data_IF_883885140913
#
_entry.id   IF_883885140913
#
_cell.length_a   1.000
_cell.length_b   1.000
_cell.length_c   1.000
_cell.angle_alpha   90.00
_cell.angle_beta   90.00
_cell.angle_gamma   90.00
#
_symmetry.space_group_name_H-M   'P 1'
#
loop_
_entity.id
_entity.type
_entity.pdbx_description
1 polymer ?
#
# COMPACT_ATOMS: atom_id res chain seq x y z
N UNK A 1 -39.75 11.65 13.10
CA UNK A 1 -39.48 12.52 13.30
C UNK A 1 -37.50 12.03 12.83
N UNK A 2 -37.14 12.57 11.18
CA UNK A 2 -36.41 12.22 11.25
C UNK A 2 -35.51 13.09 10.44
N UNK A 3 -35.82 14.60 10.73
CA UNK A 3 -34.96 15.86 9.99
C UNK A 3 -33.70 16.27 10.65
N UNK A 4 -33.33 15.50 11.44
CA UNK A 4 -31.90 16.14 12.30
C UNK A 4 -30.55 15.69 11.54
N UNK A 5 -30.89 14.67 11.03
CA UNK A 5 -29.18 14.03 10.34
C UNK A 5 -29.14 14.83 9.40
N UNK A 6 -29.40 15.08 8.35
CA UNK A 6 -29.55 15.55 7.35
C UNK A 6 -28.66 16.91 7.31
N UNK A 7 -28.96 17.91 8.02
CA UNK A 7 -28.51 19.36 8.43
C UNK A 7 -27.01 19.66 8.51
N UNK A 8 -26.00 18.38 9.73
CA UNK A 8 -25.04 18.41 9.53
C UNK A 8 -24.08 18.21 8.22
N UNK A 9 -24.85 17.22 7.88
CA UNK A 9 -24.08 16.85 6.27
C UNK A 9 -24.38 17.53 5.35
N UNK A 10 -25.15 18.24 5.07
CA UNK A 10 -25.13 19.18 3.90
C UNK A 10 -24.81 20.58 4.40
N UNK A 11 -24.11 20.90 5.76
CA UNK A 11 -23.10 21.92 6.39
C UNK A 11 -21.92 21.33 5.91
N UNK A 12 -21.45 20.12 6.29
CA UNK A 12 -19.97 19.94 6.21
C UNK A 12 -19.78 19.88 4.36
N UNK A 13 -21.29 19.78 3.46
CA UNK A 13 -20.56 19.73 2.41
C UNK A 13 -20.94 20.82 1.14
N UNK A 14 -21.71 22.00 2.61
CA UNK A 14 -21.35 23.46 2.20
C UNK A 14 -20.35 24.14 2.69
N UNK A 15 -19.79 23.67 3.66
CA UNK A 15 -18.11 24.11 4.37
C UNK A 15 -17.26 23.97 3.07
N UNK A 16 -17.30 22.33 2.62
CA UNK A 16 -16.40 21.68 1.24
C UNK A 16 -16.17 22.88 0.50
N UNK A 17 -17.74 23.11 -0.23
CA UNK A 17 -18.11 23.69 -1.29
C UNK A 17 -17.38 25.31 -1.03
N UNK A 18 -17.43 25.61 -0.63
CA UNK A 18 -17.48 26.98 -0.09
C UNK A 18 -16.24 27.29 -0.01
N UNK A 19 -15.35 26.35 1.00
CA UNK A 19 -13.90 26.63 0.88
C UNK A 19 -13.21 26.18 -0.33
N UNK A 20 -13.58 25.37 -1.51
CA UNK A 20 -13.07 25.08 -2.74
C UNK A 20 -13.56 26.66 -3.46
N UNK A 21 -14.38 27.14 -4.09
CA UNK A 21 -14.48 28.47 -4.30
C UNK A 21 -13.80 29.25 -3.73
N UNK A 22 -13.80 29.55 -2.58
CA UNK A 22 -12.93 30.54 -2.11
C UNK A 22 -10.95 30.29 -2.47
N UNK A 23 -10.85 28.99 -2.27
CA UNK A 23 -9.41 28.40 -2.69
C UNK A 23 -9.58 29.15 -4.35
N UNK A 24 -10.50 28.34 -5.04
CA UNK A 24 -10.19 29.06 -6.78
C UNK A 24 -10.27 30.89 -6.85
N UNK A 25 -10.77 31.48 -6.15
CA UNK A 25 -10.70 33.05 -5.95
C UNK A 25 -9.71 33.80 -6.17
N UNK A 26 -8.60 32.93 -5.18
CA UNK A 26 -7.56 32.86 -4.62
C UNK A 26 -5.80 33.19 -5.62
N UNK A 27 -6.62 31.71 -6.56
CA UNK A 27 -5.61 31.14 -6.86
C UNK A 27 -5.37 32.15 -8.66
N UNK A 28 -6.32 32.57 -8.98
CA UNK A 28 -6.25 33.75 -10.26
C UNK A 28 -5.25 34.62 -10.53
N UNK A 29 -4.58 35.27 -9.39
CA UNK A 29 -3.72 36.08 -9.49
C UNK A 29 -2.42 35.58 -9.36
N UNK A 30 -1.64 35.13 -10.42
CA UNK A 30 -0.23 34.34 -10.28
C UNK A 30 0.68 35.31 -10.53
N UNK A 31 1.29 36.00 -9.94
CA UNK A 31 2.35 36.92 -9.35
C UNK A 31 2.56 37.01 -8.29
N UNK A 32 3.84 36.21 -8.29
CA UNK A 32 4.57 36.70 -6.74
C UNK A 32 4.23 35.48 -5.27
N UNK A 33 4.10 34.63 -5.16
CA UNK A 33 3.41 34.08 -4.44
C UNK A 33 5.14 32.97 -3.57
N UNK A 34 5.24 33.67 -2.44
CA UNK A 34 6.30 32.83 -1.81
C UNK A 34 5.95 31.74 -1.59
N UNK A 35 7.48 30.15 -1.50
CA UNK A 35 7.05 28.77 -0.70
C UNK A 35 6.11 28.87 0.62
N UNK A 36 6.53 29.85 1.54
CA UNK A 36 5.75 29.68 2.94
C UNK A 36 4.26 29.86 2.58
N UNK A 37 3.65 30.79 1.99
CA UNK A 37 2.17 31.39 1.87
C UNK A 37 1.75 29.86 0.93
N UNK A 38 2.36 29.11 0.31
CA UNK A 38 1.92 27.98 -0.52
C UNK A 38 1.86 26.84 0.38
N UNK A 39 2.34 26.44 1.32
CA UNK A 39 2.34 25.41 2.33
C UNK A 39 1.38 25.56 3.18
N UNK A 40 0.95 26.69 3.43
CA UNK A 40 -0.02 27.34 4.70
C UNK A 40 -1.39 26.85 3.70
N UNK A 41 -1.54 26.90 2.49
CA UNK A 41 -2.50 27.00 1.73
C UNK A 41 -2.73 25.74 1.70
N UNK A 42 -1.96 24.68 0.94
CA UNK A 42 -1.81 23.33 1.05
C UNK A 42 -2.20 22.28 2.18
N UNK A 43 -1.79 23.28 3.68
CA UNK A 43 -2.27 22.79 4.30
C UNK A 43 -3.77 22.89 5.41
N UNK A 44 -4.38 23.83 4.61
CA UNK A 44 -5.77 24.66 4.95
C UNK A 44 -6.31 23.35 4.08
N UNK A 45 -5.90 23.29 2.86
CA UNK A 45 -6.76 22.24 1.89
C UNK A 45 -6.69 20.74 2.71
N UNK A 46 -5.68 20.24 2.99
CA UNK A 46 -5.70 18.79 3.28
C UNK A 46 -6.59 18.75 4.73
N UNK A 47 -6.34 19.80 5.63
CA UNK A 47 -7.32 19.74 6.77
C UNK A 47 -8.79 19.90 6.19
N UNK A 48 -9.18 20.60 5.51
CA UNK A 48 -10.52 20.54 5.37
C UNK A 48 -11.22 19.45 4.18
N UNK A 49 -10.32 18.99 3.66
CA UNK A 49 -10.49 17.76 2.75
C UNK A 49 -10.54 16.39 3.59
N UNK A 50 -10.27 15.97 4.99
CA UNK A 50 -9.81 15.43 5.55
C UNK A 50 -11.06 15.26 6.99
N UNK A 51 -10.82 16.27 7.57
CA UNK A 51 -11.66 16.43 8.76
C UNK A 51 -10.56 16.39 9.40
N UNK A 52 -9.66 16.77 9.43
CA UNK A 52 -8.73 16.69 10.69
C UNK A 52 -7.59 17.88 10.75
N UNK A 53 -6.81 18.41 11.60
CA UNK A 53 -5.72 18.74 12.05
C UNK A 53 -4.40 18.25 12.03
N UNK A 54 -3.25 19.32 11.80
CA UNK A 54 -2.10 18.54 11.93
C UNK A 54 -1.69 18.71 13.22
N UNK A 55 -1.33 18.01 14.28
CA UNK A 55 -1.22 17.96 15.52
C UNK A 55 0.26 19.01 15.86
N UNK A 56 1.21 18.93 14.37
CA UNK A 56 2.23 19.54 14.56
C UNK A 56 2.85 19.93 12.84
N UNK A 57 3.13 20.83 13.10
CA UNK A 57 3.37 21.99 11.82
C UNK A 57 4.58 20.83 10.90
N UNK A 58 4.06 20.78 9.66
CA UNK A 58 4.32 20.04 9.04
C UNK A 58 6.37 21.11 8.82
N UNK A 59 7.20 19.68 8.43
CA UNK A 59 8.20 19.88 8.07
C UNK A 59 8.96 19.40 6.75
N UNK A 60 9.16 20.61 6.17
CA UNK A 60 9.75 19.96 4.84
C UNK A 60 11.22 20.24 4.61
N UNK A 61 11.89 19.50 4.19
CA UNK A 61 13.43 19.19 4.46
C UNK A 61 13.97 19.12 2.49
N UNK A 62 14.39 20.05 1.96
CA UNK A 62 14.59 20.27 0.57
C UNK A 62 16.16 19.36 0.51
N UNK A 63 15.88 18.62 -0.81
CA UNK A 63 16.95 17.57 -1.18
C UNK A 63 17.46 18.52 -2.46
N UNK A 64 18.99 18.55 -2.26
CA UNK A 64 19.60 19.12 -3.21
C UNK A 64 19.77 18.75 -4.95
N UNK A 65 19.69 16.77 -4.76
CA UNK A 65 19.80 16.23 -5.49
C UNK A 65 18.73 15.16 -5.81
N UNK A 66 18.58 14.18 -7.14
CA UNK A 66 18.20 13.08 -7.12
C UNK A 66 18.99 11.82 -6.31
N UNK A 67 20.07 11.86 -6.48
CA UNK A 67 20.82 11.13 -5.40
C UNK A 67 20.61 11.23 -4.11
N UNK A 68 20.20 12.28 -3.86
CA UNK A 68 19.98 12.52 -2.24
C UNK A 68 18.98 11.65 -1.93
N UNK A 69 17.74 12.00 -2.64
CA UNK A 69 16.40 11.14 -2.36
C UNK A 69 16.40 9.80 -2.86
N UNK A 70 17.33 9.37 -3.92
CA UNK A 70 17.77 7.74 -3.90
C UNK A 70 18.37 7.32 -2.51
N UNK A 71 19.17 8.26 -1.87
CA UNK A 71 20.03 7.98 -0.67
C UNK A 71 18.83 7.95 0.32
N UNK A 72 18.49 8.67 0.84
CA UNK A 72 16.84 8.68 1.91
C UNK A 72 16.08 7.69 1.59
N UNK A 73 15.75 7.43 0.59
CA UNK A 73 14.63 5.98 -0.12
C UNK A 73 15.52 4.85 0.32
N UNK A 74 17.22 4.71 -0.11
CA UNK A 74 17.79 3.52 0.80
C UNK A 74 17.92 3.31 2.14
N UNK A 75 18.22 4.75 2.73
CA UNK A 75 18.21 4.22 3.92
C UNK A 75 16.84 3.97 4.76
N UNK A 76 15.88 4.38 4.55
CA UNK A 76 14.33 3.84 4.42
C UNK A 76 14.11 2.60 4.43
N UNK A 77 14.10 1.79 3.24
CA UNK A 77 14.14 0.48 3.00
C UNK A 77 14.91 -0.03 3.73
N UNK A 78 16.07 0.31 4.62
CA UNK A 78 17.34 -0.14 5.61
C UNK A 78 16.35 -0.28 6.64
N UNK A 79 15.97 0.95 7.11
CA UNK A 79 15.14 0.69 8.81
C UNK A 79 13.73 0.22 8.39
N UNK A 80 13.40 0.14 7.60
CA UNK A 80 11.66 -1.05 7.43
C UNK A 80 11.98 -2.03 7.30
N UNK A 81 13.03 -2.50 6.73
CA UNK A 81 13.51 -4.19 6.44
C UNK A 81 14.66 -4.78 7.69
N UNK A 82 14.91 -4.07 8.13
CA UNK A 82 16.36 -3.97 8.70
C UNK A 82 17.62 -4.33 7.85
N UNK A 83 18.82 -5.32 7.97
CA UNK A 83 19.77 -5.84 7.48
C UNK A 83 19.44 -7.20 6.68
N UNK A 84 19.19 -7.04 5.35
CA UNK A 84 19.00 -8.47 4.95
C UNK A 84 17.66 -8.38 4.27
N UNK A 85 16.74 -8.16 4.75
CA UNK A 85 15.57 -7.85 4.91
C UNK A 85 14.22 -7.88 3.94
N UNK A 86 14.88 -7.10 2.88
CA UNK A 86 14.70 -7.14 1.23
C UNK A 86 15.17 -8.63 0.66
N UNK A 87 16.39 -8.83 0.74
CA UNK A 87 16.76 -9.87 0.34
C UNK A 87 16.54 -11.16 0.51
N UNK A 88 16.08 -11.19 2.14
CA UNK A 88 15.05 -12.59 2.06
C UNK A 88 13.46 -12.65 2.03
N UNK A 89 12.93 -11.22 1.95
CA UNK A 89 12.11 -11.41 1.35
C UNK A 89 11.47 -11.70 -0.21
N UNK A 90 12.89 -10.66 -0.70
CA UNK A 90 13.06 -11.70 -2.33
C UNK A 90 12.84 -12.52 -2.24
N UNK A 91 14.07 -13.69 -1.59
CA UNK A 91 13.88 -15.30 -1.87
C UNK A 91 12.77 -15.53 -1.24
N UNK A 92 11.61 -15.27 -0.26
CA UNK A 92 10.85 -15.46 0.24
C UNK A 92 9.73 -15.86 -0.90
N UNK A 93 9.69 -14.59 -1.68
CA UNK A 93 8.42 -14.52 -2.84
C UNK A 93 8.76 -14.75 -4.34
N UNK A 94 10.27 -15.35 -4.23
CA UNK A 94 10.63 -15.98 -5.32
C UNK A 94 10.27 -17.69 -5.08
N UNK A 95 10.46 -17.92 -3.94
CA UNK A 95 10.24 -19.77 -3.33
C UNK A 95 8.28 -19.73 -3.41
N UNK A 96 7.73 -18.56 -3.05
CA UNK A 96 6.43 -18.45 -3.42
C UNK A 96 5.82 -18.49 -4.67
N UNK A 97 6.39 -18.53 -6.15
CA UNK A 97 5.88 -18.01 -6.59
C UNK A 97 5.83 -16.52 -7.53
N UNK A 98 6.17 -15.50 -6.32
CA UNK A 98 5.08 -14.22 -6.53
C UNK A 98 6.32 -13.29 -7.53
N UNK A 99 7.72 -13.75 -7.50
CA UNK A 99 8.48 -13.37 -7.85
C UNK A 99 9.22 -14.14 -8.83
N UNK A 100 9.47 -13.26 -9.83
CA UNK A 100 10.19 -14.12 -10.97
C UNK A 100 11.84 -14.70 -10.42
N UNK A 101 12.93 -15.62 -10.48
CA UNK A 101 13.84 -15.87 -10.43
C UNK A 101 14.51 -14.60 -10.63
N UNK A 102 15.83 -14.36 -9.52
CA UNK A 102 16.94 -13.32 -9.95
C UNK A 102 16.67 -11.63 -9.71
N UNK A 103 15.23 -11.44 -9.44
CA UNK A 103 14.88 -10.16 -9.11
C UNK A 103 15.67 -9.41 -7.67
N UNK A 104 15.41 -8.19 -8.14
CA UNK A 104 16.05 -7.34 -7.05
C UNK A 104 15.55 -6.21 -6.35
N UNK A 105 14.27 -6.74 -5.32
CA UNK A 105 13.26 -5.97 -4.74
C UNK A 105 14.12 -4.99 -4.33
N UNK A 106 15.10 -4.70 -3.55
CA UNK A 106 15.64 -3.51 -3.17
C UNK A 106 16.15 -2.20 -4.31
N UNK A 107 16.50 -2.80 -5.37
CA UNK A 107 16.71 -2.20 -6.60
C UNK A 107 15.49 -1.59 -7.23
N UNK A 108 14.73 -2.32 -7.31
CA UNK A 108 13.06 -2.52 -8.09
C UNK A 108 12.45 -1.08 -6.85
N UNK A 109 12.23 -1.31 -5.73
CA UNK A 109 10.96 -0.36 -4.62
C UNK A 109 11.92 0.63 -4.57
N UNK A 110 13.68 0.90 -4.86
CA UNK A 110 14.25 2.23 -4.51
C UNK A 110 14.27 3.36 -5.73
N UNK A 111 14.04 2.75 -7.56
CA UNK A 111 13.35 3.13 -8.60
C UNK A 111 12.20 3.70 -8.63
N UNK A 112 11.02 2.86 -7.76
CA UNK A 112 9.29 3.00 -7.79
C UNK A 112 9.23 4.08 -6.97
N UNK A 113 10.29 4.66 -5.39
CA UNK A 113 10.28 5.61 -4.33
C UNK A 113 10.27 6.98 -4.92
N UNK A 114 11.84 6.23 -5.83
CA UNK A 114 12.55 7.69 -6.48
C UNK A 114 12.23 8.15 -7.24
N UNK A 115 12.24 7.66 -8.44
CA UNK A 115 11.79 8.10 -9.87
C UNK A 115 10.75 9.04 -10.26
N UNK A 116 11.27 10.31 -10.58
CA UNK A 116 9.66 10.96 -10.74
C UNK A 116 9.25 11.68 -9.43
N UNK A 117 9.80 11.62 -8.01
CA UNK A 117 9.02 11.85 -6.93
C UNK A 117 9.22 13.03 -6.99
N UNK A 118 8.23 14.07 -6.88
CA UNK A 118 8.47 15.59 -6.10
C UNK A 118 8.73 15.94 -5.09
N UNK A 119 7.40 15.07 -4.30
CA UNK A 119 7.45 15.19 -2.70
C UNK A 119 7.35 13.56 -2.48
N UNK A 120 8.80 13.37 -1.49
CA UNK A 120 8.81 12.08 -0.87
C UNK A 120 8.17 12.00 0.77
N UNK A 121 7.70 11.04 0.99
CA UNK A 121 6.77 11.25 2.17
C UNK A 121 7.63 9.58 3.41
N UNK A 122 8.41 10.25 4.23
CA UNK A 122 9.29 9.21 5.10
C UNK A 122 7.82 8.48 5.96
N UNK A 123 7.55 7.51 6.05
CA UNK A 123 6.59 7.43 6.71
C UNK A 123 7.31 6.48 8.12
N UNK A 124 8.50 6.28 8.34
CA UNK A 124 8.93 5.74 9.53
C UNK A 124 9.31 6.98 10.12
N UNK A 125 10.21 7.86 9.79
CA UNK A 125 10.07 9.46 10.25
C UNK A 125 9.35 10.11 10.73
N UNK A 126 8.14 10.34 10.01
CA UNK A 126 6.94 11.37 9.65
C UNK A 126 7.71 12.49 8.99
N UNK A 127 8.41 12.70 8.01
CA UNK A 127 9.02 13.69 7.72
C UNK A 127 9.10 14.10 6.23
N UNK A 128 8.69 14.79 5.37
CA UNK A 128 8.38 15.29 4.18
C UNK A 128 9.91 15.67 3.69
N UNK A 129 10.18 15.07 2.40
CA UNK A 129 11.54 15.98 1.69
C UNK A 129 10.61 16.19 0.34
N UNK A 130 11.56 17.23 0.00
CA UNK A 130 11.44 17.59 -1.41
C UNK A 130 12.28 17.84 -2.38
N UNK A 131 12.52 17.29 -3.36
CA UNK A 131 12.91 16.89 -4.73
C UNK A 131 13.43 18.16 -5.27
N UNK A 132 14.82 18.21 -5.73
CA UNK A 132 15.48 19.93 -6.11
C UNK A 132 15.08 19.87 -7.87
N UNK A 133 13.55 18.84 -8.40
CA UNK A 133 12.98 19.24 -9.38
C UNK A 133 11.41 20.29 -8.95
N UNK A 134 11.23 20.02 -7.35
CA UNK A 134 10.16 20.68 -7.17
C UNK A 134 9.99 22.14 -7.43
N UNK A 135 8.74 22.67 -8.15
CA UNK A 135 8.46 23.58 -8.71
C UNK A 135 6.95 24.51 -8.11
N UNK A 136 7.01 25.20 -7.13
CA UNK A 136 5.96 25.79 -6.17
C UNK A 136 4.84 26.52 -6.79
N UNK A 137 5.30 26.98 -7.94
CA UNK A 137 4.48 27.37 -9.35
C UNK A 137 3.86 26.43 -10.00
N UNK A 138 4.54 24.92 -9.80
CA UNK A 138 3.55 24.00 -10.92
C UNK A 138 2.48 23.50 -9.88
N UNK A 139 1.13 23.28 -11.01
CA UNK A 139 0.08 22.80 -9.93
C UNK A 139 0.09 21.34 -9.63
N UNK A 140 0.70 20.67 -10.55
CA UNK A 140 1.34 19.26 -10.53
C UNK A 140 2.36 18.88 -9.38
N UNK A 141 3.20 20.05 -8.89
CA UNK A 141 3.99 19.94 -8.06
C UNK A 141 3.14 20.47 -6.52
N UNK A 142 2.36 21.08 -6.40
CA UNK A 142 1.18 21.67 -5.33
C UNK A 142 0.70 20.46 -4.84
N UNK A 143 0.28 19.65 -6.30
CA UNK A 143 -0.55 18.51 -6.01
C UNK A 143 0.53 17.28 -5.68
N UNK A 144 1.58 16.93 -5.85
CA UNK A 144 2.37 16.00 -4.79
C UNK A 144 2.54 16.14 -3.65
N UNK A 145 2.73 17.92 -2.94
CA UNK A 145 2.35 18.59 -1.92
C UNK A 145 1.75 17.82 -0.88
N UNK A 146 -0.09 18.14 -1.89
CA UNK A 146 -1.16 18.08 -1.03
C UNK A 146 -1.02 16.22 -0.90
N UNK A 147 -1.12 15.72 -1.46
CA UNK A 147 -0.80 14.24 -1.39
C UNK A 147 0.10 13.69 0.09
N UNK A 148 1.47 14.30 -0.16
CA UNK A 148 2.19 13.69 0.81
C UNK A 148 1.95 14.42 2.02
N UNK A 149 1.37 15.80 2.15
CA UNK A 149 0.89 16.55 3.22
C UNK A 149 -0.29 15.73 4.10
N UNK A 150 -1.17 15.09 2.99
CA UNK A 150 -2.46 13.84 3.31
C UNK A 150 -1.77 13.07 4.32
N UNK A 151 -0.61 12.36 3.63
CA UNK A 151 -0.31 11.29 3.87
C UNK A 151 0.65 11.38 5.43
N UNK A 152 1.20 12.43 5.75
CA UNK A 152 1.51 13.09 7.17
C UNK A 152 0.47 13.31 8.28
N UNK A 153 -0.83 13.89 7.42
CA UNK A 153 -1.90 14.04 8.88
C UNK A 153 -2.12 13.08 8.92
N UNK A 154 -2.35 11.64 7.89
CA UNK A 154 -2.68 10.68 8.87
C UNK A 154 -1.69 9.65 9.58
N UNK A 155 -0.19 9.97 9.66
CA UNK A 155 0.65 9.67 10.18
C UNK A 155 0.62 10.33 11.32
N UNK A 156 0.30 11.80 11.58
CA UNK A 156 0.12 12.08 12.82
C UNK A 156 -0.75 11.85 13.44
N UNK A 157 -1.75 11.19 13.10
CA UNK A 157 -3.26 11.12 13.96
C UNK A 157 -2.94 9.05 14.18
N UNK A 158 -2.51 8.67 13.07
CA UNK A 158 -2.58 6.99 13.52
C UNK A 158 -1.09 6.15 12.89
N UNK A 159 -0.23 7.00 13.11
CA UNK A 159 1.33 6.59 12.41
C UNK A 159 1.58 5.22 13.31
N UNK A 160 2.27 4.44 12.83
CA UNK A 160 2.70 3.12 13.38
C UNK A 160 3.52 3.40 15.02
N UNK A 161 3.55 2.94 15.73
CA UNK A 161 4.30 2.93 17.10
C UNK A 161 5.08 2.19 17.18
N UNK A 162 5.41 1.25 15.90
CA UNK A 162 6.47 0.17 15.71
C UNK A 162 6.42 -0.36 14.36
N UNK A 163 7.27 -0.77 13.62
CA UNK A 163 7.62 -1.36 12.45
C UNK A 163 6.74 -2.04 12.19
N UNK A 164 5.14 -2.22 11.50
CA UNK A 164 4.66 -3.12 11.42
C UNK A 164 4.97 -4.15 10.63
N UNK A 165 4.22 -5.67 10.53
CA UNK A 165 4.56 -7.05 9.69
C UNK A 165 4.07 -6.21 8.64
N UNK A 166 4.14 -6.65 7.11
CA UNK A 166 4.03 -6.14 5.81
C UNK A 166 2.62 -5.96 5.28
N UNK A 167 1.39 -6.85 6.02
CA UNK A 167 0.62 -6.55 5.65
C UNK A 167 -0.16 -5.05 6.24
N UNK A 168 -0.04 -4.97 7.68
CA UNK A 168 -0.47 -3.94 8.13
C UNK A 168 0.17 -3.13 8.06
N UNK A 169 1.67 -2.65 7.37
CA UNK A 169 2.29 -1.84 6.67
C UNK A 169 1.84 -0.84 5.79
N UNK A 170 1.05 -2.09 4.52
CA UNK A 170 0.73 -2.10 3.25
C UNK A 170 -0.69 -1.37 3.53
N UNK A 171 -1.66 -1.74 4.75
CA UNK A 171 -3.44 -0.92 4.53
C UNK A 171 -2.67 -0.10 5.33
N UNK A 172 -2.36 0.39 6.24
CA UNK A 172 -1.90 1.75 6.70
C UNK A 172 -1.34 2.79 5.57
N UNK A 173 -0.32 2.43 4.40
CA UNK A 173 -0.21 2.81 3.20
C UNK A 173 -1.72 2.91 2.38
N UNK A 174 -2.63 2.12 2.19
CA UNK A 174 -3.30 2.03 1.81
C UNK A 174 -4.42 3.23 1.84
N UNK A 175 -4.71 3.36 3.24
CA UNK A 175 -5.06 4.57 3.71
C UNK A 175 -4.31 5.85 3.72
N UNK A 176 -3.35 6.22 4.37
CA UNK A 176 -2.72 7.73 3.99
C UNK A 176 -2.32 7.76 2.78
N UNK A 177 -1.77 7.09 1.88
CA UNK A 177 -1.71 7.28 -0.09
C UNK A 177 -3.17 7.18 -0.33
N UNK A 178 -4.39 6.40 -0.33
CA UNK A 178 -5.89 6.64 -0.52
C UNK A 178 -6.22 8.18 -0.49
N UNK A 179 -6.22 8.80 0.86
CA UNK A 179 -6.33 9.99 1.35
C UNK A 179 -5.53 10.92 0.05
N UNK A 180 -3.98 10.42 0.36
CA UNK A 180 -3.40 11.77 -0.54
C UNK A 180 -3.87 11.95 -1.64
N UNK A 181 -3.85 10.57 -2.50
CA UNK A 181 -4.29 10.77 -4.20
C UNK A 181 -5.74 11.34 -4.06
N UNK A 182 -6.76 11.12 -3.63
CA UNK A 182 -7.97 11.73 -3.36
C UNK A 182 -7.94 13.01 -3.38
N UNK A 183 -7.55 13.86 -2.57
CA UNK A 183 -6.95 15.44 -1.97
C UNK A 183 -6.37 16.11 -3.59
N UNK A 184 -5.29 15.19 -3.76
CA UNK A 184 -4.66 15.89 -4.90
C UNK A 184 -5.72 15.60 -6.60
N UNK A 185 -6.52 14.48 -6.23
CA UNK A 185 -7.20 14.79 -7.28
C UNK A 185 -8.32 16.05 -6.97
N UNK A 186 -8.97 15.95 -6.09
CA UNK A 186 -9.51 17.31 -5.88
C UNK A 186 -9.16 18.80 -5.61
N UNK A 187 -8.12 18.75 -5.66
CA UNK A 187 -7.25 19.56 -5.70
C UNK A 187 -7.01 20.03 -7.70
N UNK A 188 -6.71 19.00 -8.05
CA UNK A 188 -6.18 19.28 -9.44
C UNK A 188 -7.73 19.75 -10.15
N UNK A 189 -8.92 18.82 -10.03
CA UNK A 189 -10.08 19.31 -10.11
C UNK A 189 -10.30 20.63 -9.89
N UNK A 190 -10.28 21.45 -9.21
CA UNK A 190 -9.81 23.09 -8.81
C UNK A 190 -9.79 23.94 -8.96
N UNK A 191 -8.62 23.33 -10.56
CA UNK A 191 -7.87 24.29 -10.95
C UNK A 191 -8.33 24.56 -12.43
N UNK A 192 -9.07 25.87 -12.78
CA UNK A 192 -9.75 25.53 -13.73
C UNK A 192 -8.47 25.78 -14.95
N UNK A 193 -8.99 25.00 -16.39
CA UNK A 193 -8.06 25.24 -17.67
C UNK A 193 -7.16 24.57 -17.93
N UNK A 194 -6.48 24.26 -16.91
CA UNK A 194 -5.03 22.79 -16.81
C UNK A 194 -5.64 21.58 -17.42
N UNK A 195 -5.10 21.36 -19.18
CA UNK A 195 -5.01 19.93 -19.79
C UNK A 195 -4.14 19.04 -18.58
N UNK A 196 -4.99 17.53 -18.33
CA UNK A 196 -4.28 16.86 -17.67
C UNK A 196 -2.82 16.31 -18.16
N UNK A 197 -2.02 17.34 -18.99
CA UNK A 197 -0.85 16.75 -19.32
C UNK A 197 -0.12 16.30 -18.24
N UNK A 198 0.34 14.97 -18.59
CA UNK A 198 1.59 14.83 -18.01
C UNK A 198 2.98 15.14 -17.68
N UNK A 199 3.42 15.49 -16.84
CA UNK A 199 4.68 16.12 -16.92
C UNK A 199 5.70 14.84 -16.80
N UNK A 200 6.96 15.32 -17.69
CA UNK A 200 8.08 13.96 -18.04
C UNK A 200 8.49 13.51 -16.83
N UNK A 201 8.42 13.73 -15.46
CA UNK A 201 8.38 13.01 -14.26
C UNK A 201 7.64 12.04 -14.03
N UNK A 202 6.29 12.47 -13.91
CA UNK A 202 4.60 11.47 -14.38
C UNK A 202 5.46 10.62 -14.86
N UNK A 203 5.84 10.65 -16.19
CA UNK A 203 5.73 9.67 -17.56
C UNK A 203 6.76 8.94 -16.92
N UNK A 204 7.86 9.65 -16.45
CA UNK A 204 9.08 8.55 -16.09
C UNK A 204 8.64 7.33 -14.96
N UNK A 205 8.08 8.19 -14.42
CA UNK A 205 7.53 7.08 -12.64
C UNK A 205 6.61 6.09 -13.27
N UNK A 206 5.33 6.63 -14.00
CA UNK A 206 4.90 5.38 -14.62
C UNK A 206 5.27 3.99 -15.36
N UNK A 207 6.67 5.12 -15.95
CA UNK A 207 7.09 3.91 -17.34
C UNK A 207 8.16 2.98 -16.20
N UNK A 208 8.56 3.42 -15.16
CA UNK A 208 9.20 2.94 -14.10
C UNK A 208 8.71 2.37 -13.31
N UNK A 209 7.09 2.29 -13.36
CA UNK A 209 6.16 1.46 -12.39
C UNK A 209 5.72 -0.04 -13.20
N UNK A 210 5.51 0.55 -14.45
CA UNK A 210 5.27 -0.56 -15.71
C UNK A 210 6.41 -1.76 -15.74
N UNK A 211 7.58 -1.57 -15.48
CA UNK A 211 8.65 -2.04 -15.87
C UNK A 211 8.89 -3.26 -14.89
N UNK A 212 7.73 -2.82 -13.66
CA UNK A 212 7.95 -3.62 -12.28
C UNK A 212 7.19 -5.28 -12.44
N UNK A 213 8.02 -6.29 -11.89
CA UNK A 213 6.87 -7.58 -11.87
C UNK A 213 5.66 -7.31 -11.06
N UNK A 214 4.29 -8.15 -11.78
CA UNK A 214 3.14 -7.84 -10.85
C UNK A 214 2.98 -7.47 -9.38
N UNK A 215 3.56 -8.33 -8.55
CA UNK A 215 3.50 -8.34 -7.11
C UNK A 215 4.40 -7.28 -7.02
N UNK A 216 5.49 -6.33 -7.18
CA UNK A 216 5.73 -5.26 -7.01
C UNK A 216 5.66 -4.21 -7.36
N UNK A 217 4.65 -3.68 -9.14
CA UNK A 217 3.73 -3.05 -9.77
C UNK A 217 2.56 -2.81 -8.56
N UNK A 218 1.98 -4.27 -8.50
CA UNK A 218 0.57 -4.14 -7.64
C UNK A 218 0.27 -3.44 -6.64
N UNK A 219 1.90 -3.29 -5.52
CA UNK A 219 2.45 -2.99 -3.84
C UNK A 219 2.54 -1.93 -4.45
N UNK A 220 3.52 -1.18 -5.30
CA UNK A 220 3.33 0.41 -5.89
C UNK A 220 2.27 0.97 -5.91
N UNK A 221 1.16 0.53 -6.28
CA UNK A 221 0.15 1.07 -7.02
C UNK A 221 -1.03 1.08 -5.87
N UNK A 222 -1.33 -0.02 -5.30
CA UNK A 222 -2.16 -0.27 -4.17
C UNK A 222 -2.53 1.01 -3.64
N UNK A 223 -1.59 1.63 -3.09
CA UNK A 223 -2.31 2.94 -1.96
C UNK A 223 -3.01 4.29 -2.63
N UNK A 224 -2.62 4.28 -4.45
CA UNK A 224 -3.19 5.46 -5.14
C UNK A 224 -4.53 4.79 -5.62
N UNK A 225 -4.77 3.47 -6.30
CA UNK A 225 -6.45 3.04 -6.92
C UNK A 225 -7.06 2.77 -5.56
N UNK A 226 -6.39 1.37 -4.99
CA UNK A 226 -7.85 0.57 -4.09
C UNK A 226 -7.83 1.48 -2.96
N UNK A 227 -6.36 2.13 -2.27
CA UNK A 227 -6.50 2.88 -1.40
C UNK A 227 -7.53 4.12 -1.40
N UNK A 228 -7.50 4.75 -2.50
CA UNK A 228 -7.95 5.55 -2.77
C UNK A 228 -9.77 5.24 -3.06
N UNK A 229 -10.17 4.33 -3.73
CA UNK A 229 -11.33 3.65 -3.89
C UNK A 229 -12.17 3.45 -2.47
N UNK A 230 -11.09 2.98 -2.16
CA UNK A 230 -11.50 2.48 -0.41
C UNK A 230 -12.21 3.78 0.08
N UNK A 231 -11.23 4.37 0.54
CA UNK A 231 -11.57 5.86 0.81
C UNK A 231 -12.98 7.10 0.20
N UNK A 232 -13.22 6.93 -1.03
CA UNK A 232 -14.57 7.24 -1.89
C UNK A 232 -15.79 6.42 -1.30
N UNK A 233 -15.93 5.08 -1.04
CA UNK A 233 -17.11 4.87 -0.14
C UNK A 233 -17.93 5.87 0.23
N UNK A 234 -19.37 5.97 -0.64
CA UNK A 234 -19.95 7.12 0.22
C UNK A 234 -20.43 7.27 1.71
N UNK A 235 -19.70 8.21 2.64
CA UNK A 235 -19.49 8.78 3.91
C UNK A 235 -18.36 7.70 4.32
N UNK A 236 -18.08 7.34 3.82
CA UNK A 236 -16.98 5.94 4.93
C UNK A 236 -15.79 6.55 5.50
N UNK A 237 -15.32 8.11 4.42
CA UNK A 237 -14.08 8.39 4.97
C UNK A 237 -13.72 8.54 6.28
N UNK A 238 -14.97 9.41 6.87
CA UNK A 238 -14.13 9.25 8.47
C UNK A 238 -14.23 8.55 9.73
N UNK A 239 -15.32 7.54 8.98
CA UNK A 239 -15.29 6.19 9.88
C UNK A 239 -13.64 5.66 9.49
N UNK A 240 -13.50 5.30 8.53
CA UNK A 240 -11.81 4.72 7.86
C UNK A 240 -11.06 5.50 8.71
N UNK A 241 -10.95 6.65 8.77
CA UNK A 241 -9.96 7.46 9.26
C UNK A 241 -10.03 7.78 10.93
N UNK A 242 -10.89 7.48 11.02
CA UNK A 242 -11.31 7.15 12.60
C UNK A 242 -11.08 5.61 13.21
N UNK A 243 -10.93 4.56 12.07
CA UNK A 243 -10.65 3.11 12.46
C UNK A 243 -9.88 2.82 11.56
N UNK A 244 -8.67 3.55 10.81
CA UNK A 244 -7.94 2.63 9.86
C UNK A 244 -7.94 1.34 9.51
N UNK A 245 -8.02 0.24 9.06
CA UNK A 245 -7.82 -0.81 8.53
C UNK A 245 -6.41 -1.28 9.01
N UNK A 246 -6.36 -2.55 10.02
CA UNK A 246 -5.32 -3.21 10.42
C UNK A 246 -4.17 -3.89 9.14
N UNK A 247 -5.28 -4.28 8.12
CA UNK A 247 -5.19 -5.35 7.69
C UNK A 247 -5.58 -4.94 6.08
N UNK A 248 -5.18 -5.48 4.90
CA UNK A 248 -4.96 -5.09 3.43
C UNK A 248 -6.73 -6.19 3.24
N UNK A 249 -7.04 -6.93 4.11
CA UNK A 249 -8.49 -7.22 3.85
C UNK A 249 -9.50 -6.56 3.46
N UNK A 250 -9.15 -5.33 4.59
CA UNK A 250 -10.29 -4.42 3.88
C UNK A 250 -10.44 -3.53 2.87
N UNK A 251 -9.35 -3.84 1.71
CA UNK A 251 -9.53 -2.76 0.85
C UNK A 251 -10.00 -3.63 -0.22
N UNK A 252 -10.02 -5.29 -0.18
CA UNK A 252 -10.64 -6.44 -1.34
C UNK A 252 -11.51 -6.59 -1.05
N UNK A 253 -12.61 -6.06 0.17
CA UNK A 253 -13.96 -6.19 0.80
C UNK A 253 -15.20 -5.40 -0.23
N UNK A 254 -15.78 -6.05 -0.57
CA UNK A 254 -16.81 -5.01 -1.49
C UNK A 254 -18.21 -4.43 -0.31
N UNK A 255 -17.62 -2.86 0.45
CA UNK A 255 -18.82 -2.70 1.22
C UNK A 255 -19.43 -1.86 0.25
N UNK A 256 -20.54 -1.68 -0.17
CA UNK A 256 -21.74 -0.69 -0.57
C UNK A 256 -22.14 0.09 0.08
N UNK A 257 -21.56 0.97 1.31
CA UNK A 257 -22.07 1.63 2.23
C UNK A 257 -21.39 1.82 3.60
N UNK A 258 -21.43 3.23 4.16
CA UNK A 258 -21.16 3.20 5.37
C UNK A 258 -21.25 2.22 6.40
N UNK A 259 -22.51 1.97 6.49
CA UNK A 259 -23.66 1.12 7.26
C UNK A 259 -23.19 -0.43 7.05
N UNK A 260 -22.63 -0.68 5.84
CA UNK A 260 -21.81 -2.17 5.79
C UNK A 260 -20.86 -2.11 6.69
N UNK A 261 -19.81 -1.14 6.26
CA UNK A 261 -18.44 -0.75 7.10
C UNK A 261 -18.02 -0.73 8.25
N UNK A 262 -19.64 0.36 9.15
CA UNK A 262 -19.61 0.44 10.30
C UNK A 262 -20.41 -1.23 11.07
N UNK A 263 -20.91 -2.39 10.40
CA UNK A 263 -21.47 -3.08 10.84
C UNK A 263 -20.02 -4.45 10.71
N UNK A 264 -19.41 -4.21 10.16
CA UNK A 264 -18.26 -5.23 9.55
C UNK A 264 -17.01 -4.60 10.86
N UNK A 265 -17.05 -3.71 11.25
CA UNK A 265 -16.36 -2.84 12.18
C UNK A 265 -16.89 -3.21 13.73
N UNK A 266 -18.39 -3.17 13.93
CA UNK A 266 -18.72 -4.19 15.22
C UNK A 266 -18.43 -5.37 15.27
N UNK A 267 -19.12 -6.13 14.01
CA UNK A 267 -18.84 -7.25 13.87
C UNK A 267 -17.46 -7.91 14.71
N UNK A 268 -16.14 -7.51 14.24
CA UNK A 268 -14.85 -7.75 14.35
C UNK A 268 -14.04 -7.26 15.83
N UNK A 269 -14.50 -6.19 15.99
CA UNK A 269 -14.47 -5.69 17.86
C UNK A 269 -15.46 -6.62 18.74
N UNK A 270 -16.02 -7.60 17.84
CA UNK A 270 -17.09 -8.10 19.02
C UNK A 270 -16.64 -9.97 18.50
N UNK A 271 -16.11 -9.53 17.67
CA UNK A 271 -15.65 -11.32 17.23
C UNK A 271 -13.74 -10.86 16.08
N UNK A 272 -12.73 -10.85 16.91
CA UNK A 272 -11.79 -10.36 16.71
C UNK A 272 -11.26 -11.24 15.85
N UNK A 273 -10.33 -10.84 14.93
CA UNK A 273 -9.82 -12.14 13.61
C UNK A 273 -9.36 -13.46 14.63
N UNK A 274 -10.01 -14.51 13.59
CA UNK A 274 -9.25 -15.75 13.97
C UNK A 274 -7.77 -15.65 14.40
N UNK A 275 -6.93 -16.08 15.41
CA UNK A 275 -5.70 -15.93 15.18
C UNK A 275 -4.64 -16.14 14.27
N UNK A 276 -3.77 -15.86 13.70
CA UNK A 276 -2.92 -16.30 12.54
C UNK A 276 -2.70 -17.84 12.64
N UNK A 277 -2.15 -18.30 11.64
CA UNK A 277 -1.98 -20.16 11.69
C UNK A 277 -1.08 -19.52 12.94
N UNK A 278 -0.96 -20.97 13.68
CA UNK A 278 0.15 -20.86 14.42
C UNK A 278 1.86 -20.89 13.65
N UNK A 279 2.77 -20.78 14.33
CA UNK A 279 4.06 -21.01 13.34
C UNK A 279 4.45 -22.48 13.69
N UNK A 280 4.86 -23.44 12.45
CA UNK A 280 5.05 -24.43 12.40
C UNK A 280 6.20 -24.91 13.60
N UNK A 281 5.76 -25.70 14.49
CA UNK A 281 6.93 -26.34 15.45
C UNK A 281 7.83 -26.83 15.35
N UNK A 282 7.93 -27.58 14.20
CA UNK A 282 9.09 -28.25 13.31
C UNK A 282 10.08 -27.17 12.55
N UNK A 283 10.29 -26.15 13.00
CA UNK A 283 10.78 -24.71 11.86
C UNK A 283 11.46 -24.36 12.82
N UNK A 284 13.28 -25.09 13.66
CA UNK A 284 13.81 -24.58 14.16
C UNK A 284 14.52 -22.70 13.80
N UNK A 285 14.18 -21.55 13.96
CA UNK A 285 15.10 -20.59 13.86
C UNK A 285 14.73 -20.17 12.26
N UNK A 286 13.49 -19.30 12.41
CA UNK A 286 13.15 -18.93 11.41
C UNK A 286 13.95 -17.41 11.13
N UNK A 287 14.00 -17.22 9.70
CA UNK A 287 15.21 -16.01 8.99
C UNK A 287 14.50 -14.94 8.75
N UNK A 288 12.72 -15.15 8.65
CA UNK A 288 11.76 -14.17 7.92
C UNK A 288 10.28 -14.98 8.74
N UNK A 289 9.40 -14.26 9.17
CA UNK A 289 7.93 -14.97 9.38
C UNK A 289 7.37 -13.34 8.92
N UNK A 290 6.28 -13.57 8.54
CA UNK A 290 5.56 -12.70 7.81
C UNK A 290 4.16 -13.24 7.12
N UNK A 291 3.21 -12.08 6.62
CA UNK A 291 1.66 -12.16 6.11
C UNK A 291 2.29 -11.81 5.26
N UNK A 292 1.41 -12.55 4.22
CA UNK A 292 1.18 -11.67 2.32
C UNK A 292 0.05 -10.97 2.54
N UNK A 293 -0.81 -10.96 3.51
CA UNK A 293 -2.41 -10.24 3.76
C UNK A 293 -2.80 -10.76 2.10
N UNK A 294 -4.20 -10.32 1.97
CA UNK A 294 -5.23 -10.14 1.08
C UNK A 294 -4.48 -9.39 -0.01
N UNK A 295 -3.53 -8.55 0.04
CA UNK A 295 -3.29 -7.99 -1.07
C UNK A 295 -2.15 -9.03 -1.68
N UNK A 296 -0.82 -9.07 -0.97
CA UNK A 296 -0.21 -10.07 -1.36
C UNK A 296 -0.59 -11.23 -1.90
N UNK A 297 -1.29 -12.12 -1.28
CA UNK A 297 -1.98 -13.23 -1.78
C UNK A 297 -3.03 -13.11 -3.44
N UNK A 298 -4.06 -12.27 -3.45
CA UNK A 298 -4.17 -11.41 -4.66
C UNK A 298 -3.37 -11.22 -5.92
N UNK A 299 -1.97 -10.37 -5.37
CA UNK A 299 -0.81 -10.62 -6.42
C UNK A 299 -0.47 -11.68 -7.08
N UNK A 300 -0.28 -12.73 -5.67
CA UNK A 300 -0.16 -13.96 -6.32
C UNK A 300 -0.66 -14.96 -6.86
N UNK A 301 -2.16 -14.74 -6.78
CA UNK A 301 -2.78 -15.94 -7.65
C UNK A 301 -2.96 -14.90 -8.76
N UNK A 302 -2.73 -13.88 -8.93
CA UNK A 302 -3.21 -13.20 -10.30
C UNK A 302 -2.06 -13.57 -11.35
N UNK A 303 -0.55 -13.93 -10.96
CA UNK A 303 0.25 -14.04 -11.83
C UNK A 303 -0.29 -15.06 -12.37
N UNK A 304 -0.79 -16.12 -11.90
CA UNK A 304 -1.13 -17.67 -11.71
C UNK A 304 -2.51 -17.89 -12.33
N UNK A 305 -3.17 -16.91 -12.63
CA UNK A 305 -4.66 -17.08 -12.82
C UNK A 305 -5.04 -15.73 -13.76
N UNK A 306 -6.35 -15.56 -13.52
CA UNK A 306 -6.93 -13.94 -14.00
C UNK A 306 -7.52 -13.43 -12.85
N UNK A 307 -7.30 -11.81 -12.76
CA UNK A 307 -7.70 -11.10 -12.28
C UNK A 307 -8.95 -11.15 -11.10
N UNK A 308 -10.06 -11.69 -11.68
CA UNK A 308 -11.45 -11.96 -10.78
C UNK A 308 -11.30 -13.21 -9.90
N UNK A 309 -11.00 -14.31 -10.70
CA UNK A 309 -10.22 -15.09 -9.21
C UNK A 309 -9.35 -15.05 -8.37
N UNK A 310 -8.21 -14.24 -8.55
CA UNK A 310 -7.24 -13.91 -7.57
C UNK A 310 -8.06 -12.81 -6.60
N UNK A 311 -9.21 -11.77 -6.88
CA UNK A 311 -9.13 -10.98 -6.02
C UNK A 311 -10.69 -11.81 -5.14
N UNK A 312 -11.33 -12.94 -5.65
CA UNK A 312 -11.99 -13.35 -5.38
C UNK A 312 -11.22 -14.07 -3.94
N UNK A 313 -10.84 -14.86 -4.20
CA UNK A 313 -9.51 -15.94 -3.32
C UNK A 313 -9.15 -15.03 -1.96
N UNK A 314 -8.39 -14.38 -2.67
CA UNK A 314 -8.08 -13.23 -1.55
C UNK A 314 -8.56 -12.19 -0.61
N UNK A 315 -9.98 -12.09 -1.08
CA UNK A 315 -11.14 -11.53 -0.13
C UNK A 315 -11.41 -12.44 1.01
N UNK A 316 -11.12 -14.03 0.64
CA UNK A 316 -11.87 -15.08 1.61
C UNK A 316 -10.84 -15.64 2.01
N UNK A 317 -9.37 -15.03 2.09
CA UNK A 317 -8.16 -15.44 2.90
C UNK A 317 -8.75 -14.39 4.30
N UNK A 318 -8.60 -15.85 5.29
CA UNK A 318 -8.89 -15.25 6.66
C UNK A 318 -7.76 -14.82 7.39
N UNK A 319 -6.77 -15.79 7.41
CA UNK A 319 -5.18 -15.52 7.44
C UNK A 319 -4.02 -16.12 7.12
N UNK A 320 -2.92 -15.84 6.80
CA UNK A 320 -2.01 -16.24 6.23
C UNK A 320 -0.59 -16.33 7.39
N UNK A 321 0.37 -17.00 6.95
CA UNK A 321 1.48 -16.67 7.69
C UNK A 321 2.54 -17.53 6.54
N UNK A 322 3.96 -17.23 5.87
CA UNK A 322 5.27 -17.29 5.66
C UNK A 322 6.47 -17.30 6.41
N UNK A 323 6.68 -18.72 6.48
CA UNK A 323 7.84 -18.83 6.98
C UNK A 323 9.34 -19.40 5.99
N UNK A 324 10.08 -18.38 5.87
CA UNK A 324 11.48 -18.66 5.70
C UNK A 324 12.45 -19.14 6.09
N UNK A 325 13.32 -20.08 6.40
CA UNK A 325 14.64 -20.63 6.82
C UNK A 325 15.48 -21.16 6.11
N UNK A 326 16.69 -21.29 6.77
CA UNK A 326 17.68 -21.71 5.85
C UNK A 326 18.54 -23.43 6.68
N UNK A 327 18.74 -24.68 5.82
CA UNK A 327 18.39 -25.77 6.21
C UNK A 327 20.27 -26.21 5.55
N UNK A 328 20.67 -27.12 6.17
CA UNK A 328 21.87 -27.68 5.19
C UNK A 328 21.72 -27.68 3.75
N UNK A 329 20.37 -27.60 3.35
CA UNK A 329 20.38 -28.27 2.22
C UNK A 329 19.95 -27.11 1.18
N UNK A 330 19.84 -25.56 1.81
CA UNK A 330 19.11 -24.56 0.97
C UNK A 330 18.49 -23.68 1.98
N UNK A 331 17.66 -22.91 0.96
CA UNK A 331 16.73 -22.34 1.89
C UNK A 331 15.01 -22.86 1.23
N UNK A 332 14.27 -22.76 2.45
CA UNK A 332 12.79 -23.35 2.42
C UNK A 332 11.81 -22.42 3.51
N UNK A 333 10.87 -22.24 2.43
CA UNK A 333 9.80 -21.85 2.27
C UNK A 333 8.79 -22.80 3.02
N UNK A 334 7.78 -22.12 3.88
CA UNK A 334 6.35 -22.84 4.28
C UNK A 334 5.30 -21.37 4.40
N UNK A 335 4.57 -21.82 3.34
CA UNK A 335 3.23 -20.83 3.90
C UNK A 335 2.00 -21.25 4.06
N UNK A 336 1.18 -21.36 5.11
CA UNK A 336 0.11 -21.64 5.75
C UNK A 336 -0.83 -20.47 5.36
N UNK A 337 -2.04 -20.72 5.04
CA UNK A 337 -3.56 -19.76 4.61
C UNK A 337 -4.19 -20.45 4.94
N UNK A 338 -5.29 -19.94 5.43
CA UNK A 338 -6.85 -20.46 5.83
C UNK A 338 -7.76 -19.68 5.22
N UNK A 339 -8.66 -20.09 4.83
CA UNK A 339 -9.99 -19.74 3.68
C UNK A 339 -11.05 -19.89 4.71
N UNK A 340 -11.94 -19.34 3.96
CA UNK A 340 -13.11 -18.84 4.40
C UNK A 340 -14.28 -20.63 4.69
N UNK A 341 -13.81 -21.16 3.22
CA UNK A 341 -14.32 -22.88 2.98
C UNK A 341 -13.01 -23.30 2.79
N UNK A 342 -13.54 -24.79 2.61
CA UNK A 342 -12.58 -25.76 1.75
C UNK A 342 -12.19 -25.83 0.26
N UNK A 343 -13.27 -25.21 -0.02
CA UNK A 343 -13.16 -25.51 -1.74
C UNK A 343 -12.52 -23.98 -2.50
N UNK A 344 -12.18 -23.17 -1.07
CA UNK A 344 -11.54 -21.74 -1.61
C UNK A 344 -10.27 -22.52 -1.62
N UNK A 345 -10.04 -23.11 -0.66
CA UNK A 345 -8.07 -23.84 -0.40
C UNK A 345 -8.07 -24.77 -1.47
N UNK A 346 -8.84 -25.54 -2.18
CA UNK A 346 -8.74 -25.86 -3.14
C UNK A 346 -8.51 -25.40 -4.43
N UNK A 347 -9.26 -24.32 -4.26
CA UNK A 347 -9.42 -23.53 -5.57
C UNK A 347 -8.05 -22.65 -5.74
N UNK A 348 -7.22 -22.36 -4.61
CA UNK A 348 -5.81 -22.13 -4.52
C UNK A 348 -4.49 -22.74 -4.86
N UNK A 349 -5.08 -24.02 -4.48
CA UNK A 349 -3.99 -25.24 -4.70
C UNK A 349 -4.03 -25.62 -6.32
N UNK A 350 -5.45 -25.19 -6.76
CA UNK A 350 -5.29 -25.54 -8.41
C UNK A 350 -4.37 -24.09 -9.32
N UNK A 351 -4.55 -23.16 -9.00
CA UNK A 351 -3.92 -22.14 -9.58
C UNK A 351 -2.61 -22.19 -9.11
N UNK A 352 -2.10 -22.57 -8.10
CA UNK A 352 -0.47 -23.07 -7.42
C UNK A 352 -0.06 -24.34 -8.15
N UNK A 353 -0.93 -25.05 -7.96
CA UNK A 353 -0.42 -26.89 -8.87
C UNK A 353 -0.02 -26.23 -10.47
N UNK A 354 -0.85 -25.22 -11.16
CA UNK A 354 -0.19 -25.26 -12.59
C UNK A 354 0.77 -24.23 -12.59
N UNK A 355 1.45 -23.44 -11.75
CA UNK A 355 2.88 -22.92 -11.97
C UNK A 355 3.83 -23.69 -11.63
N UNK A 356 3.45 -24.87 -10.93
CA UNK A 356 4.61 -25.67 -10.56
C UNK A 356 4.51 -26.57 -11.88
N UNK A 357 4.20 -27.19 -12.17
CA UNK A 357 3.65 -27.51 -13.77
C UNK A 357 4.67 -26.94 -14.75
N UNK A 358 4.14 -25.48 -15.04
CA UNK A 358 4.76 -24.77 -15.72
C UNK A 358 6.30 -24.19 -15.46
N UNK A 359 6.72 -23.56 -14.52
CA UNK A 359 8.42 -23.40 -13.79
C UNK A 359 9.01 -24.50 -13.80
N UNK A 360 9.04 -25.99 -14.18
CA UNK A 360 9.83 -26.96 -14.06
C UNK A 360 10.96 -26.99 -15.26
N UNK A 361 11.75 -26.06 -16.17
CA UNK A 361 13.02 -26.84 -16.62
C UNK A 361 13.87 -27.14 -16.14
N UNK A 362 14.02 -28.63 -15.69
CA UNK A 362 14.77 -29.80 -15.82
C UNK A 362 16.63 -29.03 -15.22
N UNK A 363 16.64 -28.29 -14.62
CA UNK A 363 17.85 -27.79 -13.58
C UNK A 363 17.90 -27.31 -12.39
N UNK A 364 16.85 -27.37 -11.33
CA UNK A 364 16.76 -27.50 -10.13
C UNK A 364 15.86 -28.55 -9.50
N UNK A 365 15.73 -29.73 -8.59
CA UNK A 365 15.63 -30.21 -8.28
C UNK A 365 14.81 -29.61 -6.83
N UNK A 366 13.95 -28.59 -6.93
CA UNK A 366 12.79 -27.68 -6.32
C UNK A 366 12.10 -29.04 -5.34
N UNK A 367 11.99 -29.18 -4.56
CA UNK A 367 10.90 -29.82 -4.08
C UNK A 367 9.74 -28.92 -3.61
N UNK A 368 8.91 -29.13 -4.28
CA UNK A 368 7.68 -28.33 -3.73
C UNK A 368 6.46 -28.99 -4.14
N UNK A 369 5.59 -28.41 -2.49
CA UNK A 369 4.61 -29.69 -2.20
C UNK A 369 3.17 -28.31 -2.04
N UNK A 370 2.38 -28.77 -2.30
CA UNK A 370 1.01 -28.04 -1.57
C UNK A 370 0.04 -28.98 -1.32
N UNK A 371 -0.71 -28.99 0.35
CA UNK A 371 -1.53 -29.49 1.08
C UNK A 371 -2.47 -29.08 1.19
N UNK A 372 -3.89 -29.65 1.04
CA UNK A 372 -5.14 -28.69 1.38
C UNK A 372 -5.26 -29.90 2.84
N UNK A 373 -5.67 -29.11 3.75
CA UNK A 373 -6.81 -29.70 4.80
C UNK A 373 -7.84 -29.20 4.85
N UNK A 374 -8.91 -29.25 5.17
CA UNK A 374 -9.89 -28.26 5.42
C UNK A 374 -10.03 -27.16 4.46
N UNK A 375 -10.33 -26.31 5.21
CA UNK A 375 -9.93 -24.77 4.73
C UNK A 375 -8.55 -24.58 4.39
N UNK A 376 -7.48 -25.18 4.94
CA UNK A 376 -6.24 -24.51 5.44
C UNK A 376 -5.16 -25.12 3.82
N UNK A 377 -4.98 -24.10 2.98
CA UNK A 377 -3.96 -24.40 2.78
C UNK A 377 -2.33 -24.53 2.99
N UNK A 378 -1.45 -25.66 2.83
CA UNK A 378 0.10 -25.32 2.83
C UNK A 378 0.94 -25.56 1.81
N UNK A 379 1.62 -24.61 1.70
CA UNK A 379 2.86 -24.75 0.12
C UNK A 379 4.32 -24.86 0.77
N UNK A 380 4.98 -25.84 0.60
CA UNK A 380 6.42 -25.79 0.77
C UNK A 380 6.88 -25.77 -0.04
N UNK A 381 8.34 -24.93 -0.25
CA UNK A 381 8.93 -25.25 -1.27
C UNK A 381 10.37 -25.53 -0.46
N UNK A 382 11.37 -26.23 -1.26
CA UNK A 382 12.66 -25.96 -1.10
C UNK A 382 13.53 -25.76 -1.81
N UNK A 383 14.35 -24.96 -1.92
CA UNK A 383 15.73 -24.81 -3.01
C UNK A 383 16.83 -25.46 -3.05
N UNK A 384 17.01 -26.46 -4.00
CA UNK A 384 18.44 -26.95 -3.81
C UNK A 384 19.40 -26.98 -3.59
N UNK A 385 20.91 -27.25 -3.18
CA UNK A 385 21.70 -26.49 -2.48
C UNK A 385 22.18 -25.80 -3.95
N UNK A 386 22.24 -24.33 -3.14
CA UNK A 386 23.27 -23.52 -4.20
C UNK A 386 24.76 -24.12 -4.37
N UNK A 387 24.82 -24.29 -5.30
CA UNK A 387 25.98 -24.49 -5.85
C UNK A 387 27.27 -24.05 -5.72
N UNK A 388 28.07 -23.81 -4.59
CA UNK A 388 29.65 -22.62 -4.52
C UNK A 388 30.05 -22.30 -6.02
#
# INVERSE_FOLDING_TARGET
MQGTRVLPVLLALAVAAGFVIHFVTRNGNGAGRGAPDMIAEAREFVEAGSGMAFRSAPVLDTLGSDAALATRVEGYLDRRFGPSGLARRTRALELLGALPPGQNMRTQLLVAEATGTRVWFDDLAGTLHVGPGFDPALPADQGALINALSRLLVYQHHGPAAPPGDDAWLAWRGVAGGLGASNEAAYRQSIPGEADIPTSAETEREASLMSLPIYLHGIAQFPVFEGKDFLEIPGARATILAHPPASTDWFLREFESVEALCRDLERRADAPPDAPPAMPPDIPDPTLVESLGALGARLLFERHGDFAQASTLAARLEADIYVLFSTGTGDHLRWTARFAAPRDAEQARALLTAWLEQDSPSSDPRSKQIVVDGATLVLSNESGPTGE
#
